data_IF_053715570856
#
_entry.id   IF_053715570856
#
_cell.length_a   1.000
_cell.length_b   1.000
_cell.length_c   1.000
_cell.angle_alpha   90.00
_cell.angle_beta   90.00
_cell.angle_gamma   90.00
#
_symmetry.space_group_name_H-M   'P 1'
#
loop_
_entity.id
_entity.type
_entity.pdbx_description
1 polymer ?
#
# COMPACT_ATOMS: atom_id res chain seq x y z
N UNK A 1 17.98 15.60 13.26
CA UNK A 1 17.01 15.37 13.71
C UNK A 1 17.23 14.95 15.42
N UNK A 2 17.89 16.38 16.17
CA UNK A 2 18.06 15.86 17.34
C UNK A 2 17.63 17.22 18.04
N UNK A 3 16.21 16.76 19.26
CA UNK A 3 15.72 17.72 19.77
C UNK A 3 14.03 17.68 19.30
N UNK A 4 13.63 16.76 19.31
CA UNK A 4 11.76 16.69 19.43
C UNK A 4 11.84 16.46 20.98
N UNK A 5 10.43 16.87 21.65
CA UNK A 5 10.15 16.57 22.73
C UNK A 5 9.87 15.50 23.21
N UNK A 6 9.09 14.54 21.85
CA UNK A 6 8.56 13.57 21.45
C UNK A 6 9.07 13.04 20.17
N UNK A 7 9.46 11.84 20.37
CA UNK A 7 10.66 11.17 18.97
C UNK A 7 9.36 10.74 17.93
N UNK A 8 9.57 11.68 16.81
CA UNK A 8 8.73 10.95 15.37
C UNK A 8 8.74 9.44 15.61
N UNK A 9 7.09 8.79 15.12
CA UNK A 9 7.41 7.51 14.82
C UNK A 9 7.36 7.53 13.59
N UNK A 10 8.07 5.98 12.97
CA UNK A 10 8.22 5.57 12.01
C UNK A 10 7.24 4.74 11.49
N UNK A 11 6.31 5.23 9.88
CA UNK A 11 5.25 4.31 10.12
C UNK A 11 5.56 3.95 8.43
N UNK A 12 4.88 2.44 7.95
CA UNK A 12 5.21 2.19 7.02
C UNK A 12 3.46 1.84 6.08
N UNK A 13 4.03 1.46 4.67
CA UNK A 13 2.52 1.76 3.97
C UNK A 13 2.88 0.07 3.73
N UNK A 14 1.84 -0.71 3.45
CA UNK A 14 1.86 -2.10 3.22
C UNK A 14 1.54 -2.45 2.44
N UNK A 15 2.15 -2.42 0.91
CA UNK A 15 2.11 -2.78 -0.12
C UNK A 15 1.44 -4.42 -0.31
N UNK A 16 3.07 -4.77 -0.07
CA UNK A 16 2.80 -6.47 0.28
C UNK A 16 2.32 -6.98 1.06
N UNK A 17 1.77 -6.57 2.25
CA UNK A 17 1.46 -7.54 3.32
C UNK A 17 0.05 -7.93 2.94
N UNK A 18 -0.58 -7.76 1.95
CA UNK A 18 -2.13 -8.15 1.51
C UNK A 18 -1.64 -9.15 0.54
N UNK A 19 -0.55 -9.78 0.31
CA UNK A 19 -0.34 -11.01 -0.46
C UNK A 19 -0.09 -12.11 0.25
N UNK A 20 -0.30 -12.72 0.82
CA UNK A 20 0.28 -14.23 1.63
C UNK A 20 1.16 -14.27 1.49
N UNK A 21 1.82 -14.49 -0.26
CA UNK A 21 2.89 -15.16 -0.05
C UNK A 21 4.01 -14.12 -0.03
N UNK A 22 3.80 -12.76 0.13
CA UNK A 22 4.93 -12.14 0.25
C UNK A 22 4.73 -11.65 1.60
N UNK A 23 3.80 -11.83 2.38
CA UNK A 23 3.93 -11.02 3.52
C UNK A 23 4.83 -11.33 4.42
N UNK A 24 5.34 -9.95 5.38
CA UNK A 24 6.51 -10.83 6.16
C UNK A 24 6.22 -10.81 7.28
N UNK A 25 7.15 -11.44 7.90
CA UNK A 25 7.11 -11.75 9.83
C UNK A 25 6.34 -10.81 10.53
N UNK A 26 5.24 -10.51 10.88
CA UNK A 26 4.64 -9.78 11.65
C UNK A 26 4.77 -10.27 12.80
N UNK A 27 5.46 -9.43 14.29
CA UNK A 27 5.50 -9.85 14.93
C UNK A 27 4.23 -10.30 15.98
N UNK A 28 4.25 -10.72 16.82
CA UNK A 28 2.89 -11.18 17.33
C UNK A 28 1.66 -9.76 17.82
N UNK A 29 2.20 -8.69 18.01
CA UNK A 29 1.69 -7.48 18.19
C UNK A 29 1.95 -6.75 16.73
N UNK A 30 0.91 -5.79 16.02
CA UNK A 30 1.71 -4.73 15.23
C UNK A 30 0.64 -3.29 15.77
N UNK A 31 1.10 -2.21 15.79
CA UNK A 31 0.08 -1.11 15.97
C UNK A 31 0.19 -0.61 14.71
N UNK A 32 -1.35 -0.87 14.42
CA UNK A 32 -1.93 -0.19 12.84
C UNK A 32 -2.22 1.14 13.08
N UNK A 33 -1.95 2.35 12.10
CA UNK A 33 -2.84 3.43 11.65
C UNK A 33 -3.57 3.51 10.74
N UNK A 34 -5.20 3.95 11.01
CA UNK A 34 -5.68 4.43 9.81
C UNK A 34 -5.90 5.57 9.52
N UNK A 35 -5.89 5.29 8.48
CA UNK A 35 -6.18 6.98 8.01
C UNK A 35 -7.35 7.57 6.90
N UNK A 36 -8.28 8.24 6.87
CA UNK A 36 -9.08 8.74 5.98
C UNK A 36 -8.67 9.47 4.76
N UNK A 37 -9.09 8.87 3.59
CA UNK A 37 -8.85 9.48 2.45
C UNK A 37 -10.14 9.91 1.84
N UNK A 38 -11.09 9.66 2.01
CA UNK A 38 -12.23 9.74 1.74
C UNK A 38 -12.12 11.10 0.37
N UNK A 39 -12.02 11.86 0.81
CA UNK A 39 -11.73 13.26 0.29
C UNK A 39 -10.49 13.57 -1.39
N UNK A 40 -9.48 12.63 -1.14
CA UNK A 40 -8.83 12.46 -2.12
C UNK A 40 -8.82 10.96 -2.83
N UNK A 41 -9.51 9.82 -2.56
CA UNK A 41 -9.92 8.53 -2.67
C UNK A 41 -10.19 8.74 -4.44
N UNK A 42 -11.42 9.76 -5.65
CA UNK A 42 -11.21 9.61 -6.74
C UNK A 42 -9.72 9.96 -7.60
N UNK A 43 -8.89 10.93 -6.94
CA UNK A 43 -7.88 11.34 -7.38
C UNK A 43 -6.87 10.59 -7.34
N UNK A 44 -7.20 9.51 -6.40
CA UNK A 44 -6.26 8.20 -6.48
C UNK A 44 -6.32 7.25 -7.22
N UNK A 45 -8.07 6.71 -7.30
CA UNK A 45 -8.12 6.11 -8.28
C UNK A 45 -7.85 6.38 -9.49
N UNK A 46 -7.73 7.68 -10.15
CA UNK A 46 -7.44 7.84 -11.17
C UNK A 46 -5.91 7.67 -11.71
N UNK A 47 -5.02 8.22 -10.49
CA UNK A 47 -3.59 8.06 -10.60
C UNK A 47 -3.24 6.43 -10.72
N UNK A 48 -3.86 6.09 -9.91
CA UNK A 48 -3.88 4.32 -9.66
C UNK A 48 -4.03 3.45 -11.60
N UNK A 49 -5.28 4.21 -12.72
CA UNK A 49 -5.81 3.87 -13.71
C UNK A 49 -4.57 4.41 -14.65
N UNK A 50 -3.76 5.44 -14.93
CA UNK A 50 -2.97 5.45 -14.90
C UNK A 50 -1.64 4.92 -15.59
N UNK A 51 -0.90 4.22 -14.58
CA UNK A 51 -0.03 2.95 -14.58
C UNK A 51 -0.72 1.86 -15.44
N UNK A 52 -0.88 2.23 -16.47
CA UNK A 52 -1.69 0.87 -17.29
C UNK A 52 -0.77 -0.47 -17.66
N UNK A 53 1.06 -0.16 -17.76
CA UNK A 53 1.64 -1.25 -17.84
C UNK A 53 1.97 -1.85 -16.54
N UNK A 54 1.52 -1.71 -15.33
CA UNK A 54 1.18 -2.70 -14.19
C UNK A 54 0.28 -2.87 -13.77
N UNK A 55 -0.94 -2.76 -14.75
CA UNK A 55 -2.86 -2.54 -13.94
C UNK A 55 -3.66 -3.69 -15.33
N UNK A 56 -2.69 -3.81 -16.34
CA UNK A 56 -3.26 -4.80 -17.64
C UNK A 56 -2.16 -5.31 -18.74
N UNK A 57 -2.83 -6.41 -19.56
CA UNK A 57 -1.96 -6.82 -20.15
C UNK A 57 -1.17 -6.13 -20.94
N UNK A 58 -0.57 -4.80 -20.82
CA UNK A 58 -0.38 -4.05 -21.76
C UNK A 58 1.38 -4.00 -22.50
N UNK A 59 1.81 -5.20 -21.79
CA UNK A 59 3.32 -5.43 -21.80
C UNK A 59 3.22 -7.50 -22.12
N UNK A 60 3.33 -7.68 -23.21
CA UNK A 60 3.64 -9.17 -23.62
C UNK A 60 4.64 -9.60 -23.75
N UNK A 61 5.61 -8.45 -23.50
CA UNK A 61 7.35 -9.24 -23.68
C UNK A 61 7.61 -9.83 -22.31
N UNK A 62 7.24 -9.75 -20.98
CA UNK A 62 7.59 -10.53 -19.91
C UNK A 62 6.53 -11.24 -19.52
N UNK A 63 6.02 -12.36 -19.48
CA UNK A 63 4.84 -13.03 -18.90
C UNK A 63 5.15 -13.43 -17.27
N UNK A 64 6.33 -13.15 -16.60
CA UNK A 64 6.71 -13.06 -15.55
C UNK A 64 6.96 -11.79 -14.79
N UNK A 65 6.61 -10.45 -15.37
CA UNK A 65 6.25 -9.42 -15.12
C UNK A 65 5.50 -8.89 -13.76
N UNK A 66 5.83 -8.45 -13.05
CA UNK A 66 4.76 -7.97 -11.98
C UNK A 66 3.78 -6.69 -12.42
N UNK A 67 2.72 -7.68 -11.84
CA UNK A 67 1.43 -6.80 -11.77
C UNK A 67 0.36 -6.77 -10.58
N UNK A 68 0.04 -5.67 -10.08
CA UNK A 68 -1.22 -5.38 -9.39
C UNK A 68 -2.28 -6.60 -10.00
N UNK A 69 -2.73 -7.57 -9.20
CA UNK A 69 -4.31 -8.14 -8.61
C UNK A 69 -5.17 -7.43 -8.83
N UNK A 70 -6.25 -7.55 -9.06
CA UNK A 70 -7.45 -6.82 -9.29
C UNK A 70 -8.18 -6.92 -7.44
N UNK A 71 -7.28 -8.26 -6.59
CA UNK A 71 -7.91 -8.31 -5.33
C UNK A 71 -6.52 -6.89 -4.84
N UNK A 72 -5.15 -6.78 -5.09
CA UNK A 72 -4.26 -5.87 -4.84
C UNK A 72 -4.91 -4.88 -4.83
N UNK A 73 -5.59 -4.33 -5.74
CA UNK A 73 -6.05 -2.92 -6.49
C UNK A 73 -7.40 -2.41 -5.36
N UNK A 74 -7.94 -3.58 -5.00
CA UNK A 74 -8.99 -3.24 -3.75
C UNK A 74 -8.91 -2.53 -2.37
N UNK A 75 -7.56 -3.42 -2.45
CA UNK A 75 -6.57 -2.87 -0.67
C UNK A 75 -6.25 -1.47 -0.68
N UNK A 76 -5.99 -0.86 -2.11
CA UNK A 76 -6.09 0.32 -2.47
C UNK A 76 -7.05 1.50 -3.14
N UNK A 77 -8.22 0.97 -2.92
CA UNK A 77 -9.42 1.55 -3.20
C UNK A 77 -10.67 2.26 -2.69
N UNK A 78 -10.17 1.63 -1.28
CA UNK A 78 -11.57 1.87 0.05
C UNK A 78 -10.96 3.53 0.47
N UNK A 79 -12.03 3.69 1.16
CA UNK A 79 -11.75 5.04 1.73
C UNK A 79 -10.93 5.52 2.74
N UNK A 80 -9.94 4.43 3.09
CA UNK A 80 -9.09 4.71 4.34
C UNK A 80 -7.97 3.68 3.93
N UNK A 81 -7.01 4.19 4.36
CA UNK A 81 -5.62 3.32 3.94
C UNK A 81 -5.00 3.16 5.74
N UNK A 82 -4.60 2.20 5.74
CA UNK A 82 -3.59 1.23 6.78
C UNK A 82 -2.24 1.80 6.72
N UNK A 83 -1.58 1.89 7.97
CA UNK A 83 0.05 2.18 8.14
C UNK A 83 0.21 1.41 9.14
N UNK A 84 1.50 0.66 9.21
CA UNK A 84 2.01 0.14 10.02
C UNK A 84 3.06 0.49 11.01
N UNK A 85 3.39 0.65 11.97
CA UNK A 85 4.11 1.38 12.59
C UNK A 85 5.14 0.32 13.03
N UNK A 86 6.64 0.98 12.58
CA UNK A 86 7.52 0.24 13.41
C UNK A 86 8.14 0.31 14.36
N UNK A 87 8.51 -0.92 15.01
CA UNK A 87 8.93 -1.08 16.19
C UNK A 87 10.66 -1.03 16.74
#
# INVERSE_FOLDING_TARGET
>A
MKNLAIPPRIIEYPIWDWDTEQRGDFADSINAWRLDITNVLELKRQAIAQYRSQISDLINDDPAGFRLTAEMLQNFTQPWEIYLEVK
#
